data_IF_368501641675
#
_entry.id   IF_368501641675
#
_cell.length_a   1.000
_cell.length_b   1.000
_cell.length_c   1.000
_cell.angle_alpha   90.00
_cell.angle_beta   90.00
_cell.angle_gamma   90.00
#
_symmetry.space_group_name_H-M   'P 1'
#
loop_
_entity.id
_entity.type
_entity.pdbx_description
1 polymer ?
#
# COMPACT_ATOMS: atom_id res chain seq x y z
N UNK A 1 15.02 17.90 -7.81
CA UNK A 1 14.71 17.80 -9.43
C UNK A 1 14.19 16.77 -9.86
N UNK A 2 13.33 17.08 -10.54
CA UNK A 2 13.01 15.65 -11.14
C UNK A 2 13.39 14.91 -12.25
N UNK A 3 13.68 14.02 -12.66
CA UNK A 3 14.35 13.31 -13.57
C UNK A 3 13.01 13.43 -14.58
N UNK A 4 12.08 12.75 -14.20
CA UNK A 4 10.86 12.45 -15.54
C UNK A 4 10.02 12.26 -15.02
N UNK A 5 8.39 12.97 -15.52
CA UNK A 5 7.50 12.16 -14.86
C UNK A 5 6.84 10.51 -15.41
N UNK A 6 6.67 10.03 -13.91
CA UNK A 6 5.91 8.87 -13.96
C UNK A 6 5.13 8.19 -14.12
N UNK A 7 3.84 8.84 -13.72
CA UNK A 7 2.78 8.89 -13.80
C UNK A 7 1.85 10.33 -13.76
N UNK A 8 0.53 10.48 -14.22
CA UNK A 8 -0.38 11.66 -13.77
C UNK A 8 -1.40 11.17 -13.46
N UNK A 9 -2.26 11.49 -12.45
CA UNK A 9 -3.90 11.46 -12.08
C UNK A 9 -4.80 12.18 -11.66
N UNK A 10 -5.99 12.54 -12.71
CA UNK A 10 -7.07 13.38 -12.15
C UNK A 10 -7.66 12.74 -11.21
N UNK A 11 -8.02 13.86 -10.04
CA UNK A 11 -9.14 13.13 -8.95
C UNK A 11 -9.67 14.35 -8.94
N UNK A 12 -11.20 14.33 -7.61
CA UNK A 12 -11.60 15.54 -7.16
C UNK A 12 -11.19 15.57 -5.51
N UNK A 13 -11.20 16.41 -5.05
CA UNK A 13 -10.77 16.15 -3.76
C UNK A 13 -11.99 16.93 -2.63
N UNK A 14 -11.95 16.36 -1.42
CA UNK A 14 -13.05 16.26 -0.70
C UNK A 14 -13.83 18.12 -0.45
N UNK A 15 -13.11 19.31 -1.14
CA UNK A 15 -13.66 20.26 -1.27
C UNK A 15 -14.12 20.55 -2.69
N UNK A 16 -14.48 19.40 -3.19
CA UNK A 16 -14.77 19.13 -4.86
C UNK A 16 -14.15 19.89 -5.89
N UNK A 17 -12.87 20.62 -5.84
CA UNK A 17 -11.20 20.65 -6.14
C UNK A 17 -10.93 19.57 -7.06
N UNK A 18 -10.47 20.64 -8.44
CA UNK A 18 -10.05 19.49 -9.10
C UNK A 18 -8.10 19.33 -8.85
N UNK A 19 -8.09 18.03 -9.12
CA UNK A 19 -6.42 17.71 -8.58
C UNK A 19 -6.05 16.83 -9.65
N UNK A 20 -4.40 17.18 -9.95
CA UNK A 20 -3.75 16.61 -10.52
C UNK A 20 -2.64 15.84 -9.56
N UNK A 21 -2.51 14.68 -9.44
CA UNK A 21 -1.39 14.17 -8.92
C UNK A 21 -0.04 13.56 -9.72
N UNK A 22 0.56 14.21 -9.72
CA UNK A 22 2.10 13.46 -10.70
C UNK A 22 2.97 12.94 -9.85
N UNK A 23 3.07 11.66 -10.10
CA UNK A 23 4.21 10.73 -9.81
C UNK A 23 5.60 11.29 -10.65
N UNK A 24 7.04 11.67 -9.61
CA UNK A 24 8.04 11.57 -10.70
C UNK A 24 9.41 11.29 -10.18
N UNK A 25 9.72 10.79 -11.27
CA UNK A 25 11.32 9.94 -10.61
C UNK A 25 12.47 10.84 -9.99
N UNK A 26 13.01 10.82 -9.20
CA UNK A 26 13.97 11.55 -9.12
C UNK A 26 15.28 10.65 -8.77
N UNK A 27 16.17 11.01 -9.49
CA UNK A 27 17.47 9.77 -9.59
C UNK A 27 16.94 9.09 -10.52
N UNK A 28 17.72 7.59 -9.69
CA UNK A 28 17.32 6.13 -10.62
C UNK A 28 16.27 5.49 -10.26
N UNK A 29 16.01 5.36 -8.90
CA UNK A 29 15.43 4.77 -7.81
C UNK A 29 14.61 4.88 -7.07
N UNK A 30 14.07 6.48 -6.81
CA UNK A 30 13.30 7.13 -5.87
C UNK A 30 11.90 7.43 -6.42
N UNK A 31 10.51 7.95 -6.15
CA UNK A 31 9.60 8.24 -6.39
C UNK A 31 8.88 9.31 -6.16
N UNK A 32 8.67 10.37 -6.24
CA UNK A 32 7.80 11.88 -4.97
C UNK A 32 6.55 12.11 -5.47
N UNK A 33 5.82 12.28 -4.91
CA UNK A 33 4.66 13.08 -5.86
C UNK A 33 4.54 14.47 -5.59
N UNK A 34 3.95 15.20 -6.58
CA UNK A 34 3.10 16.41 -6.28
C UNK A 34 1.85 16.58 -6.75
N UNK A 35 1.41 17.36 -5.99
CA UNK A 35 0.10 17.30 -6.05
C UNK A 35 -0.40 19.25 -6.94
N UNK A 36 -1.17 19.33 -7.29
CA UNK A 36 -1.27 20.41 -8.92
C UNK A 36 -2.88 20.56 -8.30
N UNK A 37 -3.16 21.52 -8.12
CA UNK A 37 -4.57 22.53 -7.76
C UNK A 37 -4.85 22.51 -9.25
N UNK A 38 -6.32 22.64 -9.98
CA UNK A 38 -6.98 23.78 -10.72
C UNK A 38 -7.77 24.46 -10.41
N UNK A 39 -7.71 26.22 -10.41
CA UNK A 39 -8.06 27.09 -9.95
C UNK A 39 -9.22 27.18 -10.76
N UNK A 40 -10.31 26.76 -10.57
CA UNK A 40 -11.27 27.60 -11.39
C UNK A 40 -11.75 29.03 -11.32
N UNK A 41 -11.16 29.56 -10.87
CA UNK A 41 -11.48 31.15 -10.93
C UNK A 41 -10.76 31.71 -11.37
N UNK A 42 -9.47 30.92 -11.36
CA UNK A 42 -8.05 32.08 -12.33
C UNK A 42 -7.88 31.03 -13.81
N UNK A 43 -8.57 29.98 -13.58
CA UNK A 43 -8.61 29.26 -15.32
C UNK A 43 -6.88 28.44 -14.76
N UNK A 44 -6.12 28.31 -14.18
CA UNK A 44 -5.04 28.02 -13.57
C UNK A 44 -4.81 27.06 -13.11
N UNK A 45 -3.64 25.90 -13.50
CA UNK A 45 -3.27 25.30 -12.80
C UNK A 45 -2.03 25.78 -11.52
N UNK A 46 -2.06 25.55 -10.48
CA UNK A 46 -0.76 26.04 -9.22
C UNK A 46 -0.78 24.82 -8.45
N UNK A 47 0.55 24.77 -7.61
CA UNK A 47 0.90 23.49 -6.73
C UNK A 47 0.19 23.75 -5.65
N UNK A 48 -0.46 22.73 -5.07
CA UNK A 48 -1.01 22.49 -4.05
C UNK A 48 -0.27 21.84 -2.96
N UNK A 49 -0.36 23.05 -1.79
CA UNK A 49 0.72 22.34 -0.52
C UNK A 49 -0.31 22.51 0.29
N UNK A 50 -1.09 20.72 0.82
CA UNK A 50 -1.50 20.29 2.30
C UNK A 50 -1.64 21.11 3.51
N UNK A 51 -2.43 21.34 3.83
CA UNK A 51 -1.83 22.18 5.46
C UNK A 51 -1.21 21.56 6.66
N UNK A 52 -0.31 22.22 7.05
CA UNK A 52 0.69 21.83 8.10
C UNK A 52 1.96 20.99 7.26
N UNK A 53 1.83 20.32 5.84
CA UNK A 53 2.94 20.27 5.16
C UNK A 53 3.75 21.16 4.56
N UNK A 54 5.20 21.10 4.97
CA UNK A 54 6.40 22.21 4.23
C UNK A 54 7.18 21.63 3.03
N UNK A 55 6.94 20.16 2.54
CA UNK A 55 7.55 19.52 1.91
C UNK A 55 6.84 18.64 1.21
N UNK A 56 5.43 18.43 0.57
CA UNK A 56 5.40 17.07 -0.45
C UNK A 56 5.87 15.96 -0.64
N UNK A 57 6.94 16.72 -1.36
CA UNK A 57 7.81 15.42 -2.27
C UNK A 57 8.58 14.80 -1.56
N UNK A 58 9.19 15.60 -0.06
CA UNK A 58 9.85 14.82 1.20
C UNK A 58 9.14 13.70 1.50
N UNK A 59 7.57 14.09 1.85
CA UNK A 59 6.64 13.53 2.30
C UNK A 59 6.21 12.08 1.84
N UNK A 60 6.42 12.32 0.52
CA UNK A 60 5.59 11.28 -0.63
C UNK A 60 6.75 10.45 -1.01
N UNK A 61 8.55 10.89 -0.27
CA UNK A 61 9.52 9.80 -1.29
C UNK A 61 9.52 8.51 -1.22
N UNK A 62 9.59 7.52 -1.89
CA UNK A 62 9.48 6.02 -1.53
C UNK A 62 10.42 5.88 -2.72
N UNK A 63 10.74 4.55 -2.39
CA UNK A 63 11.90 3.78 -2.96
C UNK A 63 11.11 2.45 -3.61
N UNK A 64 10.02 2.07 -3.88
CA UNK A 64 9.55 1.31 -4.85
C UNK A 64 8.97 2.02 -6.20
N UNK A 65 9.43 1.26 -7.03
CA UNK A 65 8.97 2.27 -8.70
C UNK A 65 8.29 1.99 -9.46
N UNK A 66 7.22 1.19 -9.26
CA UNK A 66 5.94 0.54 -9.63
C UNK A 66 4.66 0.94 -8.27
N UNK A 67 4.91 1.20 -7.63
CA UNK A 67 4.21 2.42 -6.32
C UNK A 67 3.67 3.73 -7.01
N UNK A 68 3.07 3.53 -7.55
CA UNK A 68 2.43 4.97 -8.25
C UNK A 68 1.14 5.28 -7.27
N UNK A 69 0.75 6.80 -7.49
CA UNK A 69 -0.51 6.97 -6.69
C UNK A 69 -1.55 6.39 -7.95
N UNK A 70 -2.55 6.38 -6.87
CA UNK A 70 -4.26 6.04 -7.98
C UNK A 70 -5.03 6.16 -7.05
N UNK A 71 -6.37 6.12 -7.14
CA UNK A 71 -7.33 5.90 -6.55
C UNK A 71 -8.08 4.34 -6.21
N UNK A 72 -7.67 4.41 -4.84
CA UNK A 72 -7.26 2.90 -4.72
C UNK A 72 -8.37 2.11 -4.20
N UNK A 73 -9.65 3.27 -3.33
CA UNK A 73 -11.20 2.81 -3.43
C UNK A 73 -11.98 3.26 -3.96
N UNK A 74 -11.80 3.73 -5.43
CA UNK A 74 -12.53 3.92 -6.71
C UNK A 74 -13.95 5.39 -5.61
N UNK A 75 -13.11 6.44 -5.15
CA UNK A 75 -13.65 7.04 -4.58
C UNK A 75 -14.22 8.36 -5.39
N UNK A 76 -13.17 8.74 -6.70
CA UNK A 76 -12.39 9.51 -7.01
C UNK A 76 -11.66 10.03 -6.47
N UNK A 77 -10.97 10.04 -5.84
CA UNK A 77 -10.19 10.76 -4.90
C UNK A 77 -8.80 10.10 -4.82
N UNK A 78 -7.21 10.77 -5.51
CA UNK A 78 -6.13 10.11 -5.49
C UNK A 78 -5.57 9.97 -4.73
N UNK A 79 -5.28 8.68 -4.04
CA UNK A 79 -4.75 8.26 -3.07
C UNK A 79 -3.05 8.03 -3.52
N UNK A 80 -1.97 8.60 -2.54
CA UNK A 80 -0.39 8.60 -2.66
C UNK A 80 0.28 7.38 -1.51
N UNK A 81 0.47 7.16 -1.90
CA UNK A 81 1.19 5.58 -1.21
C UNK A 81 2.71 6.53 -0.22
N UNK A 82 2.92 6.01 0.75
CA UNK A 82 3.56 6.74 1.42
C UNK A 82 4.18 5.62 2.27
N UNK A 83 5.96 5.07 1.94
CA UNK A 83 6.72 4.07 2.69
C UNK A 83 6.21 4.73 4.41
N UNK A 84 6.45 4.13 5.28
CA UNK A 84 6.39 4.10 6.66
C UNK A 84 7.38 3.13 7.49
N UNK A 85 8.11 4.10 8.31
CA UNK A 85 8.92 3.27 9.09
C UNK A 85 7.78 2.86 10.37
N UNK A 86 7.34 2.04 10.63
CA UNK A 86 6.14 1.68 11.72
C UNK A 86 6.84 1.64 12.94
N UNK A 87 7.52 2.48 13.29
CA UNK A 87 7.44 3.29 14.52
C UNK A 87 8.62 2.61 15.44
N UNK A 88 9.75 1.72 14.96
CA UNK A 88 10.84 1.61 15.58
C UNK A 88 10.44 0.03 15.95
N UNK A 89 9.46 -0.57 15.14
CA UNK A 89 9.52 -2.06 15.20
C UNK A 89 10.71 -2.50 14.83
N UNK A 90 11.70 -2.71 15.32
CA UNK A 90 13.38 -2.72 14.92
C UNK A 90 13.47 -3.58 14.18
N UNK A 91 12.49 -3.95 13.68
CA UNK A 91 12.65 -4.97 12.84
C UNK A 91 11.92 -5.01 11.20
N UNK A 92 12.90 -4.19 10.39
CA UNK A 92 13.11 -3.70 8.93
C UNK A 92 12.30 -5.42 8.52
N UNK A 93 11.16 -4.92 7.80
CA UNK A 93 10.89 -6.61 6.84
C UNK A 93 12.29 -7.27 6.49
N UNK A 94 12.43 -8.62 7.11
CA UNK A 94 13.75 -9.10 6.83
C UNK A 94 13.69 -9.69 5.74
N UNK A 95 12.47 -9.36 4.63
CA UNK A 95 12.48 -9.39 3.34
C UNK A 95 12.55 -8.04 3.13
N UNK A 96 13.49 -7.56 2.04
CA UNK A 96 13.37 -6.11 1.45
C UNK A 96 11.78 -6.05 0.70
N UNK A 97 11.12 -7.05 0.39
CA UNK A 97 10.50 -6.85 -0.93
C UNK A 97 8.92 -6.37 -0.18
N UNK A 98 8.88 -6.59 1.42
CA UNK A 98 7.72 -6.17 1.58
C UNK A 98 7.99 -4.98 2.80
N UNK A 99 7.24 -4.19 2.88
CA UNK A 99 6.81 -2.52 3.76
C UNK A 99 5.69 -2.37 3.95
N UNK A 100 5.59 -1.48 5.12
CA UNK A 100 4.43 -0.87 5.42
C UNK A 100 3.97 0.55 4.56
N UNK A 101 2.69 0.30 4.50
CA UNK A 101 2.38 1.52 3.30
C UNK A 101 1.62 2.51 4.34
N UNK A 102 1.08 3.57 4.13
CA UNK A 102 0.30 4.02 4.63
C UNK A 102 -0.24 5.01 3.12
N UNK A 103 -1.59 4.76 2.53
CA UNK A 103 -2.13 5.54 1.52
C UNK A 103 -3.01 6.52 1.70
N UNK A 104 -3.00 7.66 1.20
CA UNK A 104 -2.94 8.64 2.08
C UNK A 104 -3.88 9.86 0.43
N UNK A 105 -5.02 10.14 0.83
CA UNK A 105 -5.61 11.70 0.59
C UNK A 105 -4.99 12.93 1.24
N UNK A 106 -4.06 13.24 0.20
CA UNK A 106 -3.75 14.83 0.98
C UNK A 106 -4.87 15.39 0.25
N UNK A 107 -5.46 15.73 -0.64
CA UNK A 107 -6.71 16.92 -0.84
C UNK A 107 -7.86 16.99 0.32
N UNK A 108 -8.06 15.77 1.02
CA UNK A 108 -8.59 15.99 2.71
C UNK A 108 -8.29 17.33 3.20
N UNK A 109 -8.93 17.91 3.78
CA UNK A 109 -8.83 18.81 4.67
C UNK A 109 -8.51 18.39 6.14
N UNK A 110 -9.42 17.36 6.36
CA UNK A 110 -9.65 16.41 7.42
C UNK A 110 -8.63 15.23 7.98
N UNK A 111 -7.72 15.30 6.60
CA UNK A 111 -6.90 14.22 7.20
C UNK A 111 -6.72 13.32 6.29
N UNK A 112 -7.81 13.15 5.72
CA UNK A 112 -8.51 12.18 4.81
C UNK A 112 -8.52 10.44 5.19
N UNK A 113 -9.15 9.42 4.52
CA UNK A 113 -8.94 8.35 4.75
C UNK A 113 -7.88 7.76 4.78
N UNK A 114 -6.81 7.31 5.43
CA UNK A 114 -5.94 6.49 5.06
C UNK A 114 -5.95 5.45 5.71
N UNK A 115 -5.29 4.46 4.67
CA UNK A 115 -5.13 2.59 4.40
C UNK A 115 -3.69 2.44 4.65
N UNK A 116 -3.61 1.85 6.15
CA UNK A 116 -2.33 1.37 6.47
C UNK A 116 -2.14 -0.24 5.92
N UNK A 117 -1.12 -0.54 5.75
CA UNK A 117 -1.13 -2.01 4.98
C UNK A 117 -0.37 -2.32 4.80
N UNK A 118 0.47 -3.83 4.22
CA UNK A 118 1.53 -4.22 4.05
C UNK A 118 1.93 -4.51 1.86
N UNK A 119 2.75 -3.41 1.90
CA UNK A 119 3.33 -4.45 0.84
C UNK A 119 3.80 -5.16 0.48
N UNK A 120 3.93 -5.93 -0.65
CA UNK A 120 4.55 -7.17 -1.35
C UNK A 120 4.95 -5.94 -2.95
N UNK A 121 5.99 -6.07 -2.74
CA UNK A 121 6.76 -5.32 -4.18
C UNK A 121 7.12 -6.42 -5.14
N UNK A 122 7.22 -7.69 -4.60
CA UNK A 122 7.40 -9.20 -5.68
C UNK A 122 6.48 -9.58 -6.55
N UNK A 123 5.27 -9.21 -6.12
CA UNK A 123 3.78 -9.81 -6.63
C UNK A 123 3.05 -8.19 -6.61
N UNK A 124 3.37 -7.10 -6.34
CA UNK A 124 2.81 -6.30 -6.62
C UNK A 124 1.53 -5.93 -6.03
N UNK A 125 1.49 -6.25 -4.44
CA UNK A 125 0.22 -6.37 -3.89
C UNK A 125 0.29 -5.41 -2.90
N UNK A 126 -0.77 -4.96 -2.47
CA UNK A 126 -1.30 -4.01 -1.11
C UNK A 126 -2.13 -4.70 -0.62
N UNK A 127 -2.23 -5.62 0.88
CA UNK A 127 -2.84 -5.98 1.47
C UNK A 127 -3.11 -4.63 2.75
N UNK A 128 -4.49 -3.97 2.78
CA UNK A 128 -4.78 -3.16 3.98
C UNK A 128 -5.22 -4.02 5.46
N UNK A 129 -5.05 -3.49 6.18
CA UNK A 129 -4.53 -4.06 7.96
C UNK A 129 -5.65 -2.90 8.41
N UNK A 130 -6.43 -3.57 9.24
CA UNK A 130 -6.74 -2.77 11.01
C UNK A 130 -6.52 -2.07 11.35
N UNK A 131 -6.29 -0.81 11.24
CA UNK A 131 -5.63 0.67 11.94
C UNK A 131 -4.64 0.41 13.52
N UNK A 132 -5.82 -0.64 14.27
CA UNK A 132 -5.29 -1.12 15.09
C UNK A 132 -3.79 -1.89 15.25
N UNK A 133 -3.89 -2.37 14.17
CA UNK A 133 -2.48 -3.04 14.18
C UNK A 133 -1.10 -1.79 13.68
N UNK A 134 -1.39 -1.11 13.56
CA UNK A 134 -0.38 0.24 13.19
C UNK A 134 0.87 0.36 14.54
N UNK A 135 2.07 -0.14 14.32
CA UNK A 135 2.37 0.13 15.30
C UNK A 135 2.84 -0.87 16.60
N UNK A 136 2.05 -2.01 16.14
CA UNK A 136 1.92 -3.17 16.70
C UNK A 136 2.21 -4.26 16.50
N UNK A 137 1.86 -5.04 15.15
CA UNK A 137 2.77 -5.70 14.35
C UNK A 137 4.07 -5.78 13.57
N UNK A 138 4.77 -6.87 13.65
CA UNK A 138 5.51 -7.31 12.28
C UNK A 138 5.54 -7.89 11.30
N UNK A 139 5.70 -7.83 10.14
CA UNK A 139 5.78 -8.63 8.90
C UNK A 139 7.40 -9.64 8.73
N UNK A 140 6.96 -10.87 8.53
CA UNK A 140 8.18 -11.48 8.12
C UNK A 140 8.20 -12.83 7.12
N UNK A 141 9.05 -12.76 6.11
CA UNK A 141 9.17 -13.97 5.25
C UNK A 141 8.63 -15.28 6.43
N UNK A 142 7.81 -15.90 5.08
CA UNK A 142 7.38 -17.34 6.03
C UNK A 142 8.74 -18.68 5.45
N UNK A 143 8.61 -19.45 6.11
CA UNK A 143 9.80 -20.44 6.14
C UNK A 143 9.86 -21.16 4.81
N UNK A 144 9.13 -21.44 3.85
CA UNK A 144 8.85 -21.26 2.00
C UNK A 144 9.61 -20.52 1.72
N UNK A 145 9.40 -19.29 2.15
CA UNK A 145 10.37 -18.03 0.86
C UNK A 145 8.95 -17.55 0.00
N UNK A 146 8.04 -18.37 0.05
CA UNK A 146 6.92 -17.80 -0.98
C UNK A 146 5.79 -16.82 -0.06
N UNK A 147 5.62 -16.30 0.68
CA UNK A 147 4.72 -15.64 1.35
C UNK A 147 5.47 -14.73 2.84
N UNK A 148 4.05 -14.39 3.51
CA UNK A 148 4.56 -13.50 4.79
C UNK A 148 3.31 -13.75 5.59
N UNK A 149 3.89 -13.31 6.72
CA UNK A 149 3.44 -13.76 7.87
C UNK A 149 3.28 -12.57 8.83
N UNK A 150 1.86 -12.16 9.19
CA UNK A 150 1.88 -10.93 9.72
C UNK A 150 1.92 -11.25 11.41
N UNK A 151 2.82 -11.02 12.50
CA UNK A 151 3.23 -11.47 13.77
C UNK A 151 2.97 -9.87 14.89
N UNK A 152 2.81 -10.54 16.24
CA UNK A 152 2.62 -9.69 16.64
C UNK A 152 3.90 -8.65 17.11
N UNK A 153 4.23 -7.30 17.50
CA UNK A 153 5.58 -6.80 17.67
C UNK A 153 6.64 -8.03 18.47
N UNK A 154 6.11 -8.85 19.32
CA UNK A 154 7.24 -9.70 19.60
C UNK A 154 7.93 -10.48 18.80
N UNK A 155 6.75 -10.71 17.66
CA UNK A 155 6.72 -12.15 16.99
C UNK A 155 6.95 -13.28 16.78
N UNK A 156 6.12 -13.31 18.20
CA UNK A 156 5.91 -14.66 19.20
C UNK A 156 4.76 -15.20 18.52
N UNK A 157 3.40 -14.54 18.49
CA UNK A 157 1.91 -14.60 18.10
C UNK A 157 2.22 -14.42 16.43
N UNK A 158 1.53 -15.75 15.56
CA UNK A 158 1.50 -15.54 14.49
C UNK A 158 -0.44 -14.67 14.53
N UNK A 159 -0.33 -13.95 13.74
CA UNK A 159 -1.82 -13.95 13.31
C UNK A 159 -2.49 -13.87 11.79
N UNK A 160 -2.01 -14.13 10.72
CA UNK A 160 -2.65 -14.12 9.47
C UNK A 160 -1.35 -15.13 8.89
N UNK A 161 -1.25 -15.29 7.76
CA UNK A 161 -0.39 -16.01 6.66
C UNK A 161 -1.06 -16.06 5.38
N UNK A 162 -0.38 -14.85 4.84
CA UNK A 162 -0.35 -15.11 3.36
C UNK A 162 0.95 -16.16 2.53
N UNK A 163 0.84 -16.53 1.12
CA UNK A 163 1.56 -17.21 0.35
C UNK A 163 0.99 -17.02 -1.39
N UNK A 164 1.74 -17.19 -1.55
CA UNK A 164 1.91 -17.12 -3.53
C UNK A 164 2.57 -18.60 -4.14
N UNK A 165 1.27 -19.71 -4.44
CA UNK A 165 1.18 -20.81 -4.54
C UNK A 165 1.18 -21.50 -6.02
N UNK A 166 1.18 -21.97 -6.53
CA UNK A 166 1.21 -22.50 -7.82
C UNK A 166 0.13 -23.51 -7.81
N UNK A 167 -0.99 -23.30 -8.74
CA UNK A 167 -2.34 -23.93 -8.59
C UNK A 167 -1.94 -25.39 -9.05
N UNK A 168 -1.23 -25.92 -9.29
CA UNK A 168 -0.65 -26.99 -10.29
C UNK A 168 0.01 -27.91 -9.32
N UNK A 169 0.40 -27.37 -8.67
CA UNK A 169 1.03 -27.99 -6.90
C UNK A 169 0.01 -28.48 -6.21
N UNK A 170 -0.14 -29.27 -5.97
CA UNK A 170 -1.10 -30.31 -5.41
C UNK A 170 -0.92 -30.67 -3.65
N UNK A 171 0.21 -30.23 -3.50
CA UNK A 171 1.07 -30.42 -1.89
C UNK A 171 0.78 -29.13 -1.19
N UNK A 172 0.96 -28.29 -2.34
CA UNK A 172 0.59 -27.08 -1.98
C UNK A 172 -0.50 -26.34 -1.45
N UNK A 173 -1.34 -26.70 -2.57
CA UNK A 173 -2.99 -26.03 -2.18
C UNK A 173 -3.60 -27.07 -1.20
N UNK A 174 -3.51 -28.30 -0.70
CA UNK A 174 -4.39 -29.12 -0.15
C UNK A 174 -3.69 -29.03 1.76
N UNK A 175 -2.84 -28.02 1.92
CA UNK A 175 -2.50 -28.09 3.75
C UNK A 175 -2.60 -27.19 4.06
N UNK A 176 -3.74 -26.77 4.82
CA UNK A 176 -4.24 -25.81 6.23
C UNK A 176 -5.09 -24.90 5.59
N UNK A 177 -5.93 -24.83 6.30
CA UNK A 177 -7.49 -24.24 5.64
C UNK A 177 -7.09 -22.08 4.96
N UNK A 178 -6.76 -22.22 4.33
CA UNK A 178 -6.06 -21.68 3.50
C UNK A 178 -7.23 -21.49 2.31
N UNK A 179 -7.84 -19.94 2.73
CA UNK A 179 -8.53 -19.37 1.51
C UNK A 179 -7.83 -18.78 0.22
N UNK A 180 -8.71 -18.50 -1.01
CA UNK A 180 -8.28 -18.07 -2.18
C UNK A 180 -8.35 -16.55 -1.59
N UNK A 181 -7.38 -15.80 -2.49
CA UNK A 181 -7.53 -14.66 -2.53
C UNK A 181 -7.62 -13.66 -3.51
N UNK A 182 -6.74 -14.18 -4.49
CA UNK A 182 -6.65 -13.33 -5.88
C UNK A 182 -5.83 -14.54 -6.59
N UNK A 183 -5.68 -14.09 -8.13
CA UNK A 183 -5.10 -14.62 -9.09
C UNK A 183 -3.76 -13.65 -9.36
N UNK A 184 -2.63 -14.31 -9.56
CA UNK A 184 -1.37 -13.26 -9.75
C UNK A 184 -0.88 -14.28 -11.24
N UNK A 185 -1.07 -13.81 -12.31
CA UNK A 185 -0.81 -14.58 -13.41
C UNK A 185 -1.24 -16.10 -13.42
N UNK A 186 -0.75 -17.03 -13.57
CA UNK A 186 -0.90 -18.63 -13.48
C UNK A 186 -1.20 -18.76 -11.50
N UNK A 187 -0.39 -18.55 -10.93
CA UNK A 187 0.16 -18.37 -9.22
C UNK A 187 -1.77 -18.11 -8.34
N UNK A 188 -1.52 -18.49 -7.40
CA UNK A 188 -2.80 -18.05 -6.47
C UNK A 188 -2.23 -17.28 -5.15
N UNK A 189 -2.41 -16.26 -4.93
CA UNK A 189 -2.44 -15.77 -3.33
C UNK A 189 -3.55 -16.31 -2.51
N UNK A 190 -3.35 -16.57 -1.93
CA UNK A 190 -3.62 -17.36 -0.91
C UNK A 190 -3.36 -17.07 0.53
N UNK A 191 -4.42 -16.62 1.87
CA UNK A 191 -4.46 -16.35 3.02
C UNK A 191 -5.02 -17.15 3.90
N UNK A 192 -4.70 -18.16 5.25
CA UNK A 192 -5.00 -17.83 6.48
C UNK A 192 -5.38 -17.09 8.10
N UNK A 193 -5.88 -16.96 8.63
CA UNK A 193 -5.84 -16.63 9.85
C UNK A 193 -5.40 -17.58 10.91
N UNK A 194 -4.29 -17.58 11.62
CA UNK A 194 -3.40 -18.57 12.25
C UNK A 194 -4.24 -17.98 13.72
N UNK A 195 -3.99 -16.60 14.01
CA UNK A 195 -4.46 -16.40 15.09
C UNK A 195 -5.64 -15.10 15.43
N UNK A 196 -7.11 -15.43 15.81
CA UNK A 196 -7.80 -14.12 15.64
C UNK A 196 -7.00 -12.82 16.46
N UNK A 197 -7.59 -11.70 15.45
CA UNK A 197 -7.17 -10.23 16.01
C UNK A 197 -8.34 -10.11 15.83
N UNK A 198 -8.77 -8.34 16.58
CA UNK A 198 -9.73 -8.20 16.23
C UNK A 198 -9.78 -7.40 15.02
N UNK A 199 -10.65 -7.61 13.96
CA UNK A 199 -10.87 -6.64 12.87
C UNK A 199 -10.19 -7.27 11.56
N UNK A 200 -9.35 -8.24 12.14
CA UNK A 200 -9.02 -9.34 10.84
C UNK A 200 -9.86 -10.24 10.97
N UNK A 201 -10.12 -10.89 9.37
CA UNK A 201 -10.77 -11.84 9.17
C UNK A 201 -10.65 -12.04 7.46
N UNK A 202 -10.67 -13.49 7.03
CA UNK A 202 -10.74 -13.42 6.24
C UNK A 202 -11.42 -12.74 5.06
N UNK A 203 -12.40 -12.35 5.08
CA UNK A 203 -13.45 -11.89 4.71
C UNK A 203 -13.05 -10.32 4.59
N UNK A 204 -12.44 -9.68 5.73
CA UNK A 204 -11.83 -8.61 5.36
C UNK A 204 -10.16 -8.60 4.35
N UNK A 205 -9.44 -9.28 4.62
CA UNK A 205 -8.41 -9.80 4.17
C UNK A 205 -9.17 -9.71 2.51
N UNK A 206 -9.85 -10.82 2.18
CA UNK A 206 -9.79 -10.74 0.74
C UNK A 206 -10.97 -9.58 0.04
N UNK A 207 -11.41 -8.71 0.68
CA UNK A 207 -12.20 -7.57 0.61
C UNK A 207 -10.93 -6.49 0.29
N UNK A 208 -9.96 -6.12 1.26
CA UNK A 208 -8.82 -4.98 1.52
C UNK A 208 -7.54 -5.53 0.65
N UNK A 209 -7.52 -6.63 0.21
CA UNK A 209 -6.12 -6.89 -0.83
C UNK A 209 -6.29 -6.46 -2.43
N UNK A 210 -5.62 -5.73 -2.29
CA UNK A 210 -5.34 -5.29 -3.84
C UNK A 210 -4.47 -5.49 -4.72
N UNK A 211 -4.42 -5.88 -5.97
CA UNK A 211 -3.55 -5.98 -6.83
C UNK A 211 -3.01 -5.13 -7.54
N UNK A 212 -1.60 -4.24 -7.20
CA UNK A 212 -1.60 -2.68 -8.01
C UNK A 212 -0.80 -2.79 -9.20
N UNK A 213 -1.16 -3.96 -10.35
CA UNK A 213 -0.62 -4.78 -11.11
C UNK A 213 -0.51 -3.58 -12.53
N UNK A 214 0.27 -3.46 -12.95
CA UNK A 214 0.49 -2.67 -14.42
C UNK A 214 -1.23 -2.44 -14.74
N UNK A 215 -1.52 -1.18 -15.22
CA UNK A 215 -2.51 -1.02 -15.81
C UNK A 215 -2.04 -0.93 -17.45
#
# INVERSE_FOLDING_TARGET
VYSSCAALHAGTGSDEGMYLVMDAWTGTSSLVSDIILYDEATGFLQPYRPSGMSDIQRSTLRYHRELLSRDLDDNGTVDIPVEIDDGGTLQTPMDKRLSFLLWKDYTSMAGGNSKFGVYDSEYNIFMELPESMHGNILIRSNQSGTGWLICNAEGTTVYCEMRVVDPADNAATGVGNYLRIANIGSQQLQARVVTSYYGLSLDFISQNTVLLGSN
#
